data_IF_384466845427
#
_entry.id   IF_384466845427
#
_cell.length_a   1.000
_cell.length_b   1.000
_cell.length_c   1.000
_cell.angle_alpha   90.00
_cell.angle_beta   90.00
_cell.angle_gamma   90.00
#
_symmetry.space_group_name_H-M   'P 1'
#
loop_
_entity.id
_entity.type
_entity.pdbx_description
1 polymer ?
#
# COMPACT_ATOMS: atom_id res chain seq x y z
N UNK A 1 5.93 -7.53 -13.79
CA UNK A 1 6.00 -7.48 -15.52
C UNK A 1 7.27 -6.78 -15.43
N UNK A 2 8.05 -5.89 -15.18
CA UNK A 2 9.39 -6.04 -15.92
C UNK A 2 10.50 -6.84 -15.37
N UNK A 3 10.35 -7.63 -14.31
CA UNK A 3 11.24 -8.85 -13.84
C UNK A 3 11.50 -10.17 -14.44
N UNK A 4 9.68 -10.45 -14.76
CA UNK A 4 9.39 -11.44 -15.63
C UNK A 4 9.53 -11.39 -17.29
N UNK A 5 9.36 -9.84 -17.54
CA UNK A 5 9.67 -9.77 -18.99
C UNK A 5 11.52 -9.85 -19.23
N UNK A 6 12.96 -9.79 -18.09
CA UNK A 6 14.00 -9.66 -18.35
C UNK A 6 14.66 -11.04 -17.95
N UNK A 7 13.67 -11.96 -17.22
CA UNK A 7 13.89 -13.89 -16.61
C UNK A 7 13.15 -14.08 -17.87
N UNK A 8 12.75 -13.75 -18.95
CA UNK A 8 12.05 -14.88 -20.34
C UNK A 8 10.75 -15.69 -19.72
N UNK A 9 10.32 -15.55 -18.69
CA UNK A 9 9.05 -15.87 -17.87
C UNK A 9 7.66 -15.88 -18.70
N UNK A 10 7.55 -15.18 -19.67
CA UNK A 10 6.49 -15.39 -21.05
C UNK A 10 5.28 -14.85 -20.70
N UNK A 11 5.18 -14.17 -19.24
CA UNK A 11 3.88 -12.84 -19.03
C UNK A 11 3.59 -12.48 -19.94
N UNK A 12 3.27 -12.49 -20.80
CA UNK A 12 2.76 -11.77 -22.40
C UNK A 12 1.36 -10.80 -21.46
N UNK A 13 1.19 -10.05 -21.47
CA UNK A 13 -0.13 -9.04 -20.95
C UNK A 13 -0.91 -9.20 -19.75
N UNK A 14 -0.58 -9.61 -18.51
CA UNK A 14 -1.64 -9.20 -17.66
C UNK A 14 -1.43 -8.39 -16.72
N UNK A 15 -0.47 -7.76 -16.45
CA UNK A 15 0.36 -6.81 -15.41
C UNK A 15 0.93 -5.69 -15.71
N UNK A 16 0.08 -4.52 -15.66
CA UNK A 16 0.52 -3.40 -16.34
C UNK A 16 1.19 -2.94 -14.77
N UNK A 17 2.13 -1.67 -14.88
CA UNK A 17 2.41 -0.76 -14.20
C UNK A 17 1.73 0.20 -14.17
N UNK A 18 1.42 0.38 -12.47
CA UNK A 18 0.29 1.59 -11.72
C UNK A 18 0.50 2.90 -11.83
N UNK A 19 1.89 3.16 -12.71
CA UNK A 19 2.23 4.81 -12.95
C UNK A 19 0.88 5.79 -13.51
N UNK A 20 0.57 6.75 -12.14
CA UNK A 20 -0.17 7.86 -12.77
C UNK A 20 0.35 8.99 -11.82
N UNK A 21 -0.53 10.24 -12.38
CA UNK A 21 -0.12 11.26 -11.47
C UNK A 21 -1.22 11.24 -10.74
N UNK A 22 -0.92 11.27 -9.48
CA UNK A 22 -2.28 11.02 -8.60
C UNK A 22 -2.85 12.83 -7.24
N UNK A 23 -1.79 13.52 -8.27
CA UNK A 23 -2.37 15.00 -7.52
C UNK A 23 -3.54 15.32 -7.96
N UNK A 24 -4.52 14.85 -8.78
CA UNK A 24 -6.10 15.27 -8.72
C UNK A 24 -7.01 14.41 -7.92
N UNK A 25 -6.22 13.10 -7.93
CA UNK A 25 -6.98 12.32 -6.64
C UNK A 25 -6.53 12.99 -5.31
N UNK A 26 -5.92 13.97 -4.64
CA UNK A 26 -5.39 14.38 -3.28
C UNK A 26 -6.06 15.72 -3.39
N UNK A 27 -6.37 16.83 -4.35
CA UNK A 27 -7.42 17.51 -4.78
C UNK A 27 -8.54 17.15 -4.13
N UNK A 28 -9.40 16.29 -4.55
CA UNK A 28 -10.67 15.66 -4.34
C UNK A 28 -10.35 15.12 -2.33
N UNK A 29 -9.51 14.48 -1.99
CA UNK A 29 -9.21 14.40 -0.59
C UNK A 29 -9.37 15.40 0.01
N UNK A 30 -8.49 16.34 -0.09
CA UNK A 30 -8.27 17.85 0.47
C UNK A 30 -9.57 18.39 1.02
N UNK A 31 -10.15 18.90 -0.37
CA UNK A 31 -11.98 19.12 0.21
C UNK A 31 -13.16 18.67 1.15
N UNK A 32 -12.21 16.99 1.44
CA UNK A 32 -13.16 16.31 2.42
C UNK A 32 -12.56 16.93 3.96
N UNK A 33 -11.76 16.91 3.84
CA UNK A 33 -10.71 17.18 5.11
C UNK A 33 -10.46 15.87 5.60
N UNK A 34 -9.83 16.04 7.06
CA UNK A 34 -9.62 14.66 8.22
C UNK A 34 -8.53 13.66 7.60
N UNK A 35 -7.46 14.08 6.38
CA UNK A 35 -6.00 13.63 6.38
C UNK A 35 -5.02 14.50 6.91
N UNK A 36 -4.56 13.36 7.84
CA UNK A 36 -3.56 13.71 8.88
C UNK A 36 -1.63 13.32 8.41
N UNK A 37 -1.83 12.51 7.74
CA UNK A 37 -0.59 12.36 7.13
C UNK A 37 -0.94 11.14 5.46
N UNK A 38 0.27 11.48 4.56
CA UNK A 38 -0.36 11.48 3.36
C UNK A 38 1.34 11.12 2.58
N UNK A 39 1.28 10.32 1.86
CA UNK A 39 2.77 9.40 1.24
C UNK A 39 2.40 8.64 0.45
N UNK A 40 3.46 8.55 -0.58
CA UNK A 40 2.92 7.63 -1.74
C UNK A 40 4.09 6.37 -1.61
N UNK A 41 3.72 5.12 -1.80
CA UNK A 41 4.28 4.14 -1.60
C UNK A 41 5.00 3.61 -2.65
N UNK A 42 6.56 4.17 -3.18
CA UNK A 42 7.32 4.09 -3.43
C UNK A 42 8.07 3.28 -3.81
N UNK A 43 9.91 3.59 -2.70
CA UNK A 43 10.51 2.58 -2.43
C UNK A 43 10.59 2.14 -1.63
N UNK A 44 10.55 0.91 -1.11
CA UNK A 44 9.68 -0.02 -0.36
C UNK A 44 8.84 -0.31 0.11
N UNK A 45 8.05 0.09 -0.63
CA UNK A 45 6.18 -0.14 -0.84
C UNK A 45 5.64 0.42 0.35
N UNK A 46 4.43 0.00 0.54
CA UNK A 46 3.46 -0.17 1.35
C UNK A 46 4.16 -0.63 2.97
N UNK A 47 4.91 -1.66 2.84
CA UNK A 47 5.89 -1.53 4.25
C UNK A 47 6.64 -0.48 5.33
N UNK A 48 7.40 -0.16 4.27
CA UNK A 48 8.40 1.25 4.45
C UNK A 48 7.16 1.87 4.93
N UNK A 49 6.43 2.50 3.87
CA UNK A 49 5.52 3.58 3.79
C UNK A 49 4.86 3.75 5.67
N UNK A 50 4.40 2.33 5.89
CA UNK A 50 3.56 2.21 7.14
C UNK A 50 4.45 2.40 8.55
N UNK A 51 5.76 1.71 8.25
CA UNK A 51 6.30 2.08 9.07
C UNK A 51 7.21 2.65 9.75
N UNK A 52 7.12 4.14 8.07
CA UNK A 52 7.58 5.71 8.66
C UNK A 52 6.53 6.39 9.14
N UNK A 53 5.23 5.74 9.08
CA UNK A 53 4.11 6.44 9.77
C UNK A 53 4.01 6.49 11.34
N UNK A 54 4.60 4.97 11.74
CA UNK A 54 4.37 4.22 13.04
C UNK A 54 5.87 5.57 13.78
N UNK A 55 6.67 4.96 12.82
CA UNK A 55 7.99 5.69 13.43
C UNK A 55 8.01 7.22 13.77
N UNK A 56 7.86 7.95 12.93
CA UNK A 56 7.34 10.07 12.79
C UNK A 56 6.57 9.79 13.47
N UNK A 57 5.49 9.04 13.96
CA UNK A 57 4.23 10.22 14.61
C UNK A 57 4.62 9.22 16.08
N UNK A 58 5.35 8.33 16.08
CA UNK A 58 5.59 7.69 17.41
C UNK A 58 4.28 6.77 17.91
N UNK A 59 3.50 6.14 17.16
CA UNK A 59 2.08 5.35 17.52
C UNK A 59 2.73 4.10 16.77
N UNK A 60 1.41 3.24 17.22
CA UNK A 60 1.24 1.51 16.72
C UNK A 60 0.18 1.82 15.59
N UNK A 61 0.52 0.77 14.58
CA UNK A 61 -0.60 0.75 13.45
C UNK A 61 -1.08 -0.90 13.09
N UNK A 62 -2.05 -1.56 13.34
CA UNK A 62 -2.30 -2.93 13.05
C UNK A 62 -2.87 -2.72 11.80
N UNK A 63 -2.10 -3.23 10.64
CA UNK A 63 -2.81 -3.49 9.16
C UNK A 63 -2.99 -4.97 9.25
N UNK A 64 -4.51 -4.71 8.21
CA UNK A 64 -5.47 -6.04 7.87
C UNK A 64 -5.03 -6.76 6.85
N UNK A 65 -4.16 -7.83 6.52
CA UNK A 65 -3.95 -8.46 4.93
C UNK A 65 -4.32 -8.52 4.31
N UNK A 66 -6.00 -9.65 4.86
CA UNK A 66 -6.97 -9.51 3.89
C UNK A 66 -7.59 -8.46 3.27
N UNK A 67 -7.65 -7.36 3.71
CA UNK A 67 -8.45 -5.96 3.53
C UNK A 67 -7.33 -5.33 2.21
N UNK A 68 -5.91 -5.51 2.23
CA UNK A 68 -4.99 -4.97 1.01
C UNK A 68 -5.44 -5.58 -0.18
N UNK A 69 -5.60 -4.28 -1.36
CA UNK A 69 -6.12 -4.70 -2.69
C UNK A 69 -4.92 -5.13 -3.58
N UNK A 70 -4.60 -6.57 -3.58
CA UNK A 70 -3.58 -6.73 -4.13
C UNK A 70 -4.36 -7.51 -5.46
N UNK A 71 -4.09 -7.02 -6.59
CA UNK A 71 -4.94 -7.44 -7.89
C UNK A 71 -4.22 -9.23 -7.99
N UNK A 72 -5.11 -10.23 -8.65
CA UNK A 72 -4.44 -11.49 -8.79
C UNK A 72 -3.61 -12.07 -9.58
N UNK A 73 -3.39 -11.42 -10.57
CA UNK A 73 -2.00 -11.39 -11.44
C UNK A 73 -0.62 -10.62 -10.64
N UNK A 74 -0.90 -9.69 -9.78
CA UNK A 74 0.61 -9.21 -9.12
C UNK A 74 0.96 -10.31 -8.08
N UNK A 75 -0.16 -10.91 -7.08
CA UNK A 75 -0.41 -11.91 -6.03
C UNK A 75 0.44 -12.99 -6.34
N UNK A 76 0.28 -13.54 -7.90
CA UNK A 76 0.89 -15.13 -8.63
C UNK A 76 2.10 -14.57 -8.97
N UNK A 77 2.40 -13.73 -9.63
CA UNK A 77 3.77 -12.91 -9.86
C UNK A 77 4.83 -12.78 -8.44
N UNK A 78 4.04 -12.12 -7.50
CA UNK A 78 5.11 -12.31 -6.47
C UNK A 78 5.10 -13.37 -5.73
N UNK A 79 4.46 -14.68 -5.70
CA UNK A 79 4.50 -16.02 -5.27
C UNK A 79 5.65 -17.10 -5.93
N UNK A 80 5.27 -16.64 -7.03
CA UNK A 80 6.45 -17.01 -7.84
C UNK A 80 7.53 -16.52 -8.26
N UNK A 81 7.97 -15.65 -7.86
CA UNK A 81 9.42 -15.17 -7.49
C UNK A 81 9.97 -14.40 -6.18
N UNK A 82 9.20 -15.12 -5.04
CA UNK A 82 9.36 -15.42 -3.98
C UNK A 82 9.66 -13.72 -3.20
N UNK A 83 8.76 -12.94 -3.71
CA UNK A 83 8.71 -11.38 -3.48
C UNK A 83 7.30 -11.11 -2.69
N UNK A 84 7.49 -10.57 -1.25
CA UNK A 84 6.21 -9.83 -0.79
C UNK A 84 5.87 -8.31 -1.36
N UNK A 85 4.15 -8.81 -1.66
CA UNK A 85 3.97 -7.79 -3.06
C UNK A 85 3.70 -6.54 -2.00
N UNK A 86 3.89 -6.25 -0.37
CA UNK A 86 3.76 -5.22 0.77
C UNK A 86 5.40 -4.31 0.29
N UNK A 87 6.35 -4.88 0.15
CA UNK A 87 7.89 -4.02 -0.72
C UNK A 87 8.02 -3.76 -1.62
N UNK A 88 7.01 -3.87 -2.75
CA UNK A 88 7.54 -3.67 -4.23
C UNK A 88 6.78 -2.28 -3.91
N UNK A 89 7.58 -1.59 -4.59
CA UNK A 89 6.80 0.25 -5.20
C UNK A 89 5.90 -0.14 -6.19
N UNK A 90 4.96 1.28 -5.65
CA UNK A 90 3.92 1.98 -6.97
C UNK A 90 4.19 3.18 -7.36
N UNK A 91 3.75 3.29 -7.92
CA UNK A 91 4.10 4.59 -9.29
C UNK A 91 2.63 5.36 -9.08
N UNK A 92 1.80 4.99 -8.65
CA UNK A 92 0.46 5.99 -8.70
C UNK A 92 -0.38 5.63 -8.06
N UNK A 93 0.27 5.06 -6.27
CA UNK A 93 -1.04 5.03 -5.27
C UNK A 93 -0.37 5.81 -4.12
N UNK A 94 -1.82 6.29 -2.96
CA UNK A 94 -1.38 7.19 -2.21
C UNK A 94 -1.80 6.41 -0.57
N UNK A 95 -0.60 6.16 0.38
CA UNK A 95 -1.09 5.85 1.87
C UNK A 95 -1.58 6.95 2.71
N UNK A 96 -3.21 6.96 3.29
CA UNK A 96 -3.61 8.18 3.79
C UNK A 96 -3.59 7.55 5.82
N UNK A 97 -3.19 8.63 6.78
CA UNK A 97 -3.61 8.65 7.58
C UNK A 97 -4.55 9.39 7.85
N UNK A 98 -5.84 9.40 8.26
CA UNK A 98 -7.35 9.64 8.65
C UNK A 98 -7.88 9.62 9.76
N UNK A 99 -8.22 10.70 10.34
CA UNK A 99 -8.96 10.69 11.38
C UNK A 99 -10.24 9.86 11.44
N UNK A 100 -10.80 9.35 12.63
CA UNK A 100 -11.41 7.85 12.28
C UNK A 100 -12.85 8.39 11.61
N UNK A 101 -13.07 9.79 12.53
CA UNK A 101 -14.67 10.35 11.82
C UNK A 101 -15.08 10.75 10.33
N UNK A 102 -13.76 10.35 9.92
CA UNK A 102 -13.92 10.94 8.37
C UNK A 102 -13.31 10.13 7.61
N UNK A 103 -13.36 8.53 7.81
CA UNK A 103 -12.48 7.65 6.81
C UNK A 103 -13.47 7.22 5.97
N UNK A 104 -14.73 6.85 6.42
CA UNK A 104 -15.87 6.45 5.34
C UNK A 104 -15.78 7.50 4.41
N UNK A 105 -16.39 8.63 4.83
CA UNK A 105 -16.54 10.62 3.53
C UNK A 105 -14.57 10.07 2.90
N UNK A 106 -14.04 10.29 3.37
CA UNK A 106 -12.96 10.41 2.75
C UNK A 106 -12.38 8.89 1.66
N UNK A 107 -12.91 8.15 2.29
CA UNK A 107 -13.38 6.59 1.64
C UNK A 107 -13.98 6.65 -0.15
N UNK A 108 -14.97 6.70 0.19
CA UNK A 108 -16.27 7.42 -0.39
C UNK A 108 -15.92 8.19 -1.43
N UNK A 109 -15.15 9.21 -1.07
CA UNK A 109 -14.62 10.33 -2.44
C UNK A 109 -13.80 9.84 -2.69
N UNK A 110 -12.54 8.80 -2.54
CA UNK A 110 -11.80 8.12 -3.17
C UNK A 110 -12.26 7.48 -4.28
N UNK A 111 -13.14 6.43 -3.90
CA UNK A 111 -13.74 5.61 -5.22
C UNK A 111 -14.35 6.32 -5.57
N UNK A 112 -14.87 7.62 -5.94
CA UNK A 112 -14.98 8.07 -6.52
C UNK A 112 -14.44 8.59 -7.66
N UNK A 113 -13.06 8.84 -7.75
CA UNK A 113 -12.05 8.87 -8.78
C UNK A 113 -11.08 7.52 -9.26
N UNK A 114 -11.40 7.78 -10.63
CA UNK A 114 -10.77 6.50 -11.23
C UNK A 114 -9.49 6.33 -10.42
N UNK A 115 -8.23 6.15 -10.67
CA UNK A 115 -7.90 6.07 -9.42
C UNK A 115 -7.84 5.52 -8.22
N UNK A 116 -8.58 5.80 -7.74
CA UNK A 116 -9.05 5.15 -6.60
C UNK A 116 -10.23 4.54 -6.17
N UNK A 117 -10.87 3.78 -7.54
CA UNK A 117 -12.07 2.80 -7.07
C UNK A 117 -11.58 1.64 -6.57
N UNK A 118 -10.47 0.72 -6.50
CA UNK A 118 -9.69 -0.17 -5.47
C UNK A 118 -9.60 0.18 -3.69
N UNK A 119 -9.49 1.40 -3.85
CA UNK A 119 -9.24 2.01 -2.47
C UNK A 119 -10.25 0.82 -1.14
N UNK A 120 -9.42 0.93 -0.08
CA UNK A 120 -9.72 0.42 0.64
C UNK A 120 -9.48 0.84 2.48
N UNK A 121 -9.69 0.74 3.62
CA UNK A 121 -9.66 1.25 4.83
C UNK A 121 -8.56 -0.55 5.42
N UNK A 122 -7.43 -0.65 5.33
CA UNK A 122 -6.23 -1.62 5.68
C UNK A 122 -6.28 -1.69 6.83
N UNK A 123 -6.30 -0.48 7.99
CA UNK A 123 -5.72 -0.79 9.02
C UNK A 123 -6.15 0.29 10.10
N UNK A 124 -5.91 0.28 11.32
CA UNK A 124 -6.21 1.17 12.52
C UNK A 124 -4.76 1.44 13.06
N UNK A 125 -4.42 3.13 13.82
CA UNK A 125 -3.32 3.73 14.74
C UNK A 125 -4.14 3.08 15.92
N UNK A 126 -3.09 2.47 16.77
CA UNK A 126 -3.70 2.02 17.69
C UNK A 126 -2.08 1.86 18.51
N UNK A 127 -2.68 2.21 20.17
CA UNK A 127 -1.86 2.06 21.34
C UNK A 127 -1.25 0.87 22.23
N UNK A 128 -2.03 -0.12 21.94
CA UNK A 128 -1.85 -2.08 21.73
C UNK A 128 -0.69 -2.28 21.66
N UNK A 129 0.17 -1.70 20.75
CA UNK A 129 0.98 -2.60 19.88
C UNK A 129 1.86 -1.53 19.54
N UNK A 130 3.43 -1.81 19.51
CA UNK A 130 4.50 -0.59 19.30
C UNK A 130 5.26 -1.12 17.53
N UNK A 131 5.38 0.17 17.07
CA UNK A 131 5.67 -0.49 14.72
C UNK A 131 4.30 -0.92 14.83
N UNK A 132 4.37 -1.77 13.72
CA UNK A 132 3.78 -2.22 12.48
C UNK A 132 3.62 -3.76 12.81
N UNK A 133 1.95 -3.82 13.17
CA UNK A 133 1.45 -5.29 12.91
C UNK A 133 0.71 -5.63 11.84
N UNK A 134 0.92 -6.84 10.92
CA UNK A 134 -0.08 -7.49 10.28
C UNK A 134 -0.73 -8.65 10.95
N UNK A 135 -1.80 -8.47 10.95
CA UNK A 135 -3.05 -9.43 11.19
C UNK A 135 -3.21 -9.91 9.79
N UNK A 136 -2.73 -11.38 9.67
CA UNK A 136 -2.89 -12.37 8.61
C UNK A 136 -4.29 -12.74 8.04
N UNK A 137 -4.42 -13.33 7.24
CA UNK A 137 -5.62 -14.02 6.56
C UNK A 137 -6.03 -14.73 7.49
N UNK A 138 -5.31 -15.70 7.92
CA UNK A 138 -5.44 -17.18 9.15
C UNK A 138 -5.90 -16.85 10.76
N UNK A 139 -5.57 -14.77 10.92
CA UNK A 139 -5.41 -14.38 11.76
C UNK A 139 -4.51 -14.61 12.98
N UNK A 140 -3.49 -14.72 12.39
CA UNK A 140 -2.00 -14.53 13.06
C UNK A 140 -1.51 -13.22 13.05
N UNK A 141 -0.68 -12.95 13.67
CA UNK A 141 -0.32 -11.33 13.82
C UNK A 141 1.51 -11.75 13.64
N UNK A 142 2.04 -10.70 13.04
CA UNK A 142 3.73 -11.07 12.48
C UNK A 142 3.82 -9.50 12.58
N UNK A 143 4.57 -8.75 12.73
CA UNK A 143 5.77 -7.54 13.04
C UNK A 143 5.99 -8.02 11.55
N UNK A 144 5.43 -6.97 10.92
CA UNK A 144 5.66 -5.91 9.23
C UNK A 144 6.81 -5.26 9.34
N UNK A 145 8.21 -5.72 9.20
CA UNK A 145 9.03 -4.78 9.31
C UNK A 145 9.67 -3.91 8.11
N UNK A 146 10.54 -2.90 8.15
CA UNK A 146 10.37 -2.10 7.29
C UNK A 146 11.72 -3.27 6.16
N UNK A 147 11.79 -2.94 4.99
CA UNK A 147 12.73 -3.87 4.14
C UNK A 147 13.67 -2.97 4.04
N UNK A 148 14.82 -3.97 4.15
CA UNK A 148 16.31 -3.25 3.90
C UNK A 148 16.64 -2.57 2.73
N UNK A 149 15.61 -2.83 1.55
CA UNK A 149 15.82 -2.15 0.22
C UNK A 149 14.67 -2.46 -0.30
N UNK A 150 14.33 -1.67 -1.54
CA UNK A 150 13.75 -2.59 -2.37
C UNK A 150 13.93 -3.47 -3.26
N UNK A 151 13.17 -4.92 -3.59
CA UNK A 151 13.89 -5.88 -3.97
C UNK A 151 14.37 -5.87 -5.23
N UNK A 152 13.29 -4.82 -6.29
CA UNK A 152 13.90 -4.74 -7.61
C UNK A 152 14.70 -3.84 -8.08
N UNK A 153 15.78 -4.70 -9.00
CA UNK A 153 16.82 -3.48 -9.02
C UNK A 153 16.44 -2.41 -10.20
N UNK A 154 16.14 -1.34 -9.94
CA UNK A 154 16.37 -0.46 -11.56
C UNK A 154 14.67 -0.07 -11.37
N UNK A 155 13.94 -0.36 -10.48
CA UNK A 155 12.36 -0.09 -10.27
C UNK A 155 12.09 1.18 -10.55
N UNK A 156 12.46 2.23 -10.12
CA UNK A 156 12.11 3.59 -10.42
C UNK A 156 13.33 4.26 -10.94
#
# INVERSE_FOLDING_TARGET
ALMSFREGYGFETLIKSDIAPVNGLMEKILTVGGVVAAKDPTRGGLANTINEFSSKSNVGIIVYEERIPIPNGVRSACDMLGIDPLEIGNEGKIVLGVVEEKAEEVLAAIRRHPLGKNAAVIGEVTDKVKGVVLETIVGGKRNLHKPVGDPVPRIC
#
